data_IF_927526547632
#
_entry.id   IF_927526547632
#
_cell.length_a   1.000
_cell.length_b   1.000
_cell.length_c   1.000
_cell.angle_alpha   90.00
_cell.angle_beta   90.00
_cell.angle_gamma   90.00
#
_symmetry.space_group_name_H-M   'P 1'
#
loop_
_entity.id
_entity.type
_entity.pdbx_description
1 polymer ?
#
# COMPACT_ATOMS: atom_id res chain seq x y z
N UNK A 1 -9.54 -6.20 20.67
CA UNK A 1 -9.77 -5.80 19.42
C UNK A 1 -9.61 -3.93 18.83
N UNK A 2 -9.45 -4.16 17.67
CA UNK A 2 -10.10 -2.78 17.09
C UNK A 2 -11.84 -2.27 17.78
N UNK A 3 -11.35 -0.94 18.24
CA UNK A 3 -12.70 -0.43 19.17
C UNK A 3 -13.42 0.10 18.13
N UNK A 4 -12.83 0.79 17.03
CA UNK A 4 -13.85 1.50 15.81
C UNK A 4 -14.25 -0.02 14.55
N UNK A 5 -14.19 -0.97 14.41
CA UNK A 5 -14.65 -2.14 14.01
C UNK A 5 -15.98 -2.69 15.03
N UNK A 6 -17.31 -2.09 14.50
CA UNK A 6 -17.91 -2.92 14.95
C UNK A 6 -19.43 -4.04 13.95
N UNK A 7 -19.45 -5.02 14.35
CA UNK A 7 -20.83 -5.44 13.46
C UNK A 7 -21.51 -6.54 14.24
N UNK A 8 -22.45 -7.03 13.86
CA UNK A 8 -23.53 -7.77 14.74
C UNK A 8 -23.99 -9.05 13.90
N UNK A 9 -23.75 -8.89 12.47
CA UNK A 9 -23.83 -10.78 11.38
C UNK A 9 -22.06 -10.22 10.75
N UNK A 10 -22.73 -11.93 10.67
CA UNK A 10 -21.52 -12.70 9.92
C UNK A 10 -21.81 -12.99 8.72
N UNK A 11 -21.26 -13.46 7.45
CA UNK A 11 -21.05 -13.91 6.45
C UNK A 11 -20.64 -15.46 6.39
N UNK A 12 -21.49 -16.63 6.73
CA UNK A 12 -20.43 -17.54 6.52
C UNK A 12 -19.91 -18.29 4.89
N UNK A 13 -19.19 -18.48 4.45
CA UNK A 13 -18.84 -18.42 3.15
C UNK A 13 -18.39 -20.29 2.78
N UNK A 14 -18.86 -21.13 2.28
CA UNK A 14 -18.89 -22.62 1.89
C UNK A 14 -18.45 -22.74 0.78
N UNK A 15 -17.65 -24.18 -0.02
CA UNK A 15 -18.14 -24.24 -1.09
C UNK A 15 -19.60 -24.48 -1.64
N UNK A 16 -20.16 -24.97 -0.62
CA UNK A 16 -21.56 -25.17 -1.26
C UNK A 16 -22.54 -24.36 -1.09
N UNK A 17 -22.72 -23.62 0.10
CA UNK A 17 -23.54 -22.83 0.46
C UNK A 17 -23.07 -21.77 1.21
N UNK A 18 -23.68 -19.96 1.43
CA UNK A 18 -23.55 -19.02 2.30
C UNK A 18 -24.68 -19.18 3.30
N UNK A 19 -24.61 -18.79 4.66
CA UNK A 19 -25.18 -18.37 5.45
C UNK A 19 -25.10 -17.13 6.34
N UNK A 20 -25.70 -16.18 6.56
CA UNK A 20 -25.46 -14.96 7.57
C UNK A 20 -26.01 -15.67 8.64
N UNK A 21 -25.46 -15.31 9.73
CA UNK A 21 -26.16 -15.62 11.31
C UNK A 21 -25.36 -14.12 12.00
N UNK A 22 -26.07 -14.00 13.06
CA UNK A 22 -25.88 -13.24 14.44
C UNK A 22 -24.66 -13.60 15.06
N UNK A 23 -23.66 -12.45 15.44
CA UNK A 23 -23.05 -13.07 16.36
C UNK A 23 -23.44 -14.09 17.49
N UNK A 24 -24.35 -13.70 18.14
CA UNK A 24 -24.95 -14.40 19.52
C UNK A 24 -25.07 -15.75 18.93
N UNK A 25 -25.52 -16.38 17.54
CA UNK A 25 -25.89 -17.56 17.26
C UNK A 25 -24.38 -18.30 17.29
N UNK A 26 -23.07 -17.80 17.37
CA UNK A 26 -21.64 -18.11 17.49
C UNK A 26 -22.28 -19.55 18.19
N UNK A 27 -22.29 -19.31 19.07
CA UNK A 27 -22.49 -20.36 20.33
C UNK A 27 -23.17 -21.40 20.48
N UNK A 28 -24.28 -21.62 19.46
CA UNK A 28 -24.82 -22.40 18.66
C UNK A 28 -24.22 -23.44 17.70
N UNK A 29 -23.40 -23.45 16.96
CA UNK A 29 -22.57 -24.00 15.93
C UNK A 29 -21.40 -25.18 16.43
N UNK A 30 -21.12 -26.07 15.96
CA UNK A 30 -20.42 -27.38 16.64
C UNK A 30 -19.43 -26.38 16.38
N UNK A 31 -18.11 -27.64 17.49
CA UNK A 31 -16.75 -26.73 18.06
C UNK A 31 -15.99 -26.44 17.12
N UNK A 32 -15.87 -27.16 15.87
CA UNK A 32 -14.93 -26.83 14.73
C UNK A 32 -15.18 -25.89 14.27
N UNK A 33 -16.28 -25.56 14.40
CA UNK A 33 -16.93 -24.32 13.19
C UNK A 33 -16.31 -23.19 13.98
N UNK A 34 -16.88 -22.88 15.28
CA UNK A 34 -16.67 -22.27 16.22
C UNK A 34 -15.16 -22.17 16.65
N UNK A 35 -14.01 -22.53 16.79
CA UNK A 35 -13.24 -22.01 16.46
C UNK A 35 -12.74 -21.58 15.52
N UNK A 36 -12.86 -21.91 14.13
CA UNK A 36 -12.08 -21.51 13.32
C UNK A 36 -13.09 -19.81 13.13
N UNK A 37 -14.28 -19.82 13.18
CA UNK A 37 -14.92 -18.58 13.55
C UNK A 37 -14.34 -17.41 14.13
N UNK A 38 -14.17 -18.03 15.71
CA UNK A 38 -13.52 -16.86 16.89
C UNK A 38 -12.08 -16.41 15.97
N UNK A 39 -11.04 -17.32 15.76
CA UNK A 39 -9.94 -17.56 14.74
C UNK A 39 -10.36 -16.23 13.60
N UNK A 40 -10.62 -16.53 13.16
CA UNK A 40 -11.40 -15.35 12.00
C UNK A 40 -11.29 -13.78 12.41
N UNK A 41 -12.56 -14.01 13.64
CA UNK A 41 -12.80 -12.81 13.96
C UNK A 41 -11.88 -12.06 15.19
N UNK A 42 -11.03 -12.85 15.44
CA UNK A 42 -9.66 -12.21 16.16
C UNK A 42 -8.64 -11.49 15.79
N UNK A 43 -8.56 -12.17 14.24
CA UNK A 43 -7.85 -11.85 12.84
C UNK A 43 -8.34 -10.33 12.53
N UNK A 44 -9.67 -10.52 11.91
CA UNK A 44 -10.25 -9.18 11.73
C UNK A 44 -10.03 -7.73 12.51
N UNK A 45 -10.75 -8.16 13.93
CA UNK A 45 -10.87 -7.14 14.87
C UNK A 45 -9.80 -6.68 15.36
N UNK A 46 -8.59 -7.62 15.43
CA UNK A 46 -6.92 -7.09 16.09
C UNK A 46 -6.59 -5.89 15.60
N UNK A 47 -6.12 -5.25 15.99
CA UNK A 47 -5.66 -3.76 15.80
C UNK A 47 -4.07 -4.02 15.19
N UNK A 48 -3.76 -3.51 13.56
CA UNK A 48 -2.65 -3.94 13.44
C UNK A 48 -2.07 -2.79 13.38
N UNK A 49 -0.94 -3.16 14.15
CA UNK A 49 -0.24 -1.96 14.40
C UNK A 49 1.17 -2.39 13.20
N UNK A 50 1.18 -1.53 12.37
CA UNK A 50 2.19 -1.53 11.54
C UNK A 50 3.84 -1.36 12.12
N UNK A 51 4.25 -2.02 12.62
CA UNK A 51 5.09 -2.16 13.66
C UNK A 51 6.41 -0.98 13.29
N UNK A 52 5.94 -0.82 12.03
CA UNK A 52 7.13 0.71 11.44
C UNK A 52 6.36 2.17 11.13
N UNK A 53 5.15 1.99 11.44
CA UNK A 53 4.59 3.08 11.57
C UNK A 53 3.31 2.80 12.44
N UNK A 54 3.89 4.28 13.23
CA UNK A 54 3.52 4.97 14.31
C UNK A 54 2.60 6.04 13.39
N UNK A 55 1.33 5.71 13.42
CA UNK A 55 -0.25 6.61 13.23
C UNK A 55 -0.47 7.00 14.50
N UNK A 56 -0.14 8.77 14.68
CA UNK A 56 -0.92 9.69 16.14
C UNK A 56 -2.12 9.90 15.37
N UNK A 57 -2.36 10.49 14.29
CA UNK A 57 -3.32 10.91 13.65
C UNK A 57 -4.23 10.01 12.75
N UNK A 58 -5.72 9.76 12.64
CA UNK A 58 -6.39 9.14 11.33
C UNK A 58 -7.36 10.56 10.92
N UNK A 59 -7.95 10.67 9.57
CA UNK A 59 -7.70 9.73 8.20
C UNK A 59 -5.52 10.44 8.19
N UNK A 60 -4.88 9.27 7.66
CA UNK A 60 -3.52 9.76 7.00
C UNK A 60 -4.05 10.09 5.53
N UNK A 61 -3.11 11.29 5.43
CA UNK A 61 -3.31 11.38 4.22
C UNK A 61 -1.77 11.41 3.07
N UNK A 62 -2.09 10.60 1.94
CA UNK A 62 -1.24 10.27 0.95
C UNK A 62 -1.41 11.56 0.23
N UNK A 63 -0.40 12.21 -0.10
CA UNK A 63 0.14 12.77 -1.38
C UNK A 63 0.84 11.82 -2.37
N UNK A 64 0.39 11.87 -3.45
CA UNK A 64 0.65 11.44 -4.97
C UNK A 64 1.50 11.96 -5.94
N UNK A 65 2.60 11.52 -6.04
CA UNK A 65 3.32 12.10 -7.01
C UNK A 65 3.73 10.50 -8.20
N UNK A 66 2.77 10.97 -9.63
CA UNK A 66 3.23 10.66 -10.30
C UNK A 66 4.49 11.12 -11.65
N UNK A 67 5.55 10.13 -11.38
CA UNK A 67 6.42 10.75 -12.21
C UNK A 67 6.66 10.80 -13.80
N UNK A 68 5.50 10.20 -14.49
CA UNK A 68 5.24 9.83 -15.69
C UNK A 68 4.80 10.87 -16.73
N UNK A 69 5.40 10.90 -18.16
CA UNK A 69 5.08 11.57 -19.12
C UNK A 69 3.28 11.19 -19.47
N UNK A 70 2.54 11.08 -18.96
CA UNK A 70 1.20 10.45 -19.05
C UNK A 70 0.14 10.87 -17.92
N UNK A 71 0.69 11.46 -17.13
CA UNK A 71 -0.38 11.88 -15.34
C UNK A 71 -1.26 12.91 -15.47
N UNK A 72 -2.86 12.34 -15.47
CA UNK A 72 -3.58 13.81 -15.83
C UNK A 72 -3.24 14.50 -14.95
N UNK A 73 -2.79 15.06 -13.99
CA UNK A 73 -3.02 15.72 -13.23
C UNK A 73 -1.66 17.13 -13.35
N UNK A 74 -0.80 16.48 -13.55
CA UNK A 74 0.36 17.34 -14.50
C UNK A 74 1.45 17.21 -15.50
N UNK A 75 0.87 16.75 -16.72
CA UNK A 75 1.50 17.07 -18.02
C UNK A 75 2.93 16.20 -18.40
N UNK A 76 3.05 15.86 -17.20
CA UNK A 76 4.77 15.43 -17.27
C UNK A 76 5.33 16.10 -16.39
N UNK A 77 5.06 16.93 -15.93
CA UNK A 77 6.04 18.21 -15.27
C UNK A 77 6.55 17.89 -14.39
N UNK A 78 6.60 16.70 -13.73
CA UNK A 78 7.95 16.42 -13.05
C UNK A 78 8.55 15.56 -13.32
N UNK A 79 8.82 15.12 -14.20
CA UNK A 79 10.17 14.57 -15.12
C UNK A 79 11.23 15.78 -14.91
N UNK A 80 10.62 16.89 -14.69
CA UNK A 80 11.74 18.07 -14.53
C UNK A 80 12.25 17.99 -12.78
N UNK A 81 13.42 17.53 -12.60
CA UNK A 81 13.47 17.04 -11.46
C UNK A 81 13.22 18.30 -9.61
N UNK A 82 13.40 19.77 -10.54
CA UNK A 82 13.09 21.04 -10.10
C UNK A 82 11.55 21.03 -9.42
N UNK A 83 10.91 20.65 -10.09
CA UNK A 83 9.24 20.42 -10.41
C UNK A 83 8.69 19.91 -9.07
N UNK A 84 9.26 18.31 -9.58
CA UNK A 84 8.82 17.15 -8.74
C UNK A 84 9.34 17.26 -7.51
N UNK A 85 10.39 18.10 -7.13
CA UNK A 85 10.75 18.48 -5.55
C UNK A 85 10.41 19.61 -5.04
N UNK A 86 9.76 20.63 -5.67
CA UNK A 86 8.95 21.95 -5.39
C UNK A 86 7.48 21.06 -4.74
N UNK A 87 7.37 19.99 -5.14
CA UNK A 87 6.07 19.56 -5.43
C UNK A 87 5.66 18.10 -3.97
N UNK A 88 7.18 17.73 -3.79
CA UNK A 88 7.40 17.10 -2.92
C UNK A 88 7.50 17.59 -1.39
N UNK A 89 7.75 19.00 -1.26
CA UNK A 89 7.86 20.29 -0.79
C UNK A 89 6.97 20.82 -0.42
N UNK A 90 5.80 21.08 -1.43
CA UNK A 90 4.29 21.05 -1.31
C UNK A 90 3.19 20.12 -0.29
N UNK A 91 3.33 19.10 -0.89
CA UNK A 91 2.54 18.46 -0.19
C UNK A 91 2.63 18.21 1.09
N UNK A 92 4.08 18.39 1.46
CA UNK A 92 4.70 17.85 2.90
C UNK A 92 3.88 19.34 3.69
N UNK A 93 4.20 20.48 3.29
CA UNK A 93 3.24 21.43 4.14
C UNK A 93 2.46 21.99 4.04
N UNK A 94 1.22 21.10 3.10
CA UNK A 94 0.31 21.03 2.97
C UNK A 94 -0.49 20.11 4.10
N UNK A 95 0.20 18.99 4.55
CA UNK A 95 0.12 18.10 5.64
C UNK A 95 -0.38 17.21 5.29
N UNK A 96 0.44 16.31 4.48
CA UNK A 96 0.10 15.30 3.78
C UNK A 96 1.26 14.50 4.76
N UNK A 97 0.78 12.95 5.27
CA UNK A 97 1.27 12.17 6.35
C UNK A 97 2.55 11.66 5.56
N UNK A 98 2.53 10.98 4.34
CA UNK A 98 3.34 10.40 3.44
C UNK A 98 3.40 11.06 2.08
N UNK A 99 4.12 10.63 1.17
CA UNK A 99 3.93 10.70 -0.62
C UNK A 99 3.96 8.96 -0.81
N UNK A 100 2.99 8.97 -1.99
CA UNK A 100 3.32 7.39 -3.24
C UNK A 100 3.84 8.02 -4.18
N UNK A 101 5.15 7.51 -4.38
CA UNK A 101 5.89 7.87 -5.79
C UNK A 101 5.55 6.48 -6.86
N UNK A 102 5.73 7.20 -8.14
CA UNK A 102 4.85 6.18 -9.34
C UNK A 102 6.02 6.76 -10.33
N UNK A 103 6.99 5.63 -10.47
CA UNK A 103 7.24 5.95 -12.27
C UNK A 103 6.66 5.29 -13.29
N UNK A 104 5.64 4.41 -13.45
CA UNK A 104 4.63 3.72 -14.19
C UNK A 104 3.48 4.54 -14.09
N UNK A 105 2.82 4.73 -15.74
CA UNK A 105 1.16 4.47 -14.92
C UNK A 105 0.58 3.43 -15.39
N UNK A 106 -0.38 3.71 -14.09
CA UNK A 106 -1.14 2.10 -14.13
C UNK A 106 -2.69 2.09 -14.90
N UNK A 107 -2.66 3.56 -15.42
CA UNK A 107 -4.38 3.72 -16.49
C UNK A 107 -4.48 2.45 -17.26
N UNK A 108 -5.58 2.40 -17.68
CA UNK A 108 -6.07 1.61 -18.63
C UNK A 108 -5.21 2.74 -20.17
N UNK A 109 -5.27 1.56 -20.73
CA UNK A 109 -4.26 1.58 -22.16
C UNK A 109 -2.98 2.29 -21.88
N UNK A 110 -2.57 2.14 -20.90
CA UNK A 110 -0.44 2.83 -20.53
C UNK A 110 0.28 1.93 -21.42
N UNK A 111 1.05 2.25 -21.19
CA UNK A 111 2.27 1.32 -21.77
C UNK A 111 3.20 0.98 -20.84
N UNK A 112 3.63 -0.23 -20.78
CA UNK A 112 4.37 -0.97 -19.72
C UNK A 112 5.57 -0.36 -19.77
N UNK A 113 6.26 0.50 -18.76
CA UNK A 113 8.04 1.15 -18.71
C UNK A 113 8.37 0.12 -18.56
N UNK A 114 9.68 -0.18 -19.16
CA UNK A 114 10.85 -0.50 -19.09
C UNK A 114 11.52 -0.47 -17.38
N UNK A 115 11.84 -1.64 -16.75
CA UNK A 115 11.95 -1.03 -15.22
C UNK A 115 13.07 -0.09 -15.10
N UNK A 116 14.41 0.02 -15.89
CA UNK A 116 15.88 0.40 -15.56
C UNK A 116 15.10 2.19 -15.29
N UNK A 117 13.91 2.26 -16.67
CA UNK A 117 13.52 3.17 -16.85
C UNK A 117 12.59 4.06 -16.14
N UNK A 118 11.92 3.38 -15.57
CA UNK A 118 11.00 3.18 -14.30
C UNK A 118 11.76 4.48 -12.85
N UNK A 119 12.86 3.17 -12.55
CA UNK A 119 13.75 3.30 -11.65
C UNK A 119 14.18 4.65 -11.79
N UNK A 120 14.86 4.79 -12.81
CA UNK A 120 15.28 6.32 -13.34
C UNK A 120 14.54 7.72 -12.73
N UNK A 121 13.24 7.46 -13.38
CA UNK A 121 12.42 8.06 -12.55
C UNK A 121 11.92 8.56 -11.63
N UNK A 122 12.10 7.47 -10.35
CA UNK A 122 12.01 7.59 -9.17
C UNK A 122 12.93 7.78 -8.18
N UNK A 123 13.89 6.96 -8.64
CA UNK A 123 15.64 7.07 -7.54
C UNK A 123 15.47 8.26 -6.77
N UNK A 124 15.77 9.56 -7.77
CA UNK A 124 16.58 10.65 -7.28
C UNK A 124 15.17 11.75 -6.22
N UNK A 125 13.27 11.33 -6.64
CA UNK A 125 12.74 11.90 -5.99
C UNK A 125 12.42 10.70 -4.48
N UNK A 126 12.67 9.57 -4.21
CA UNK A 126 12.78 8.93 -3.51
C UNK A 126 13.64 9.71 -2.97
N UNK A 127 15.06 9.42 -2.88
CA UNK A 127 16.46 10.04 -2.14
C UNK A 127 15.90 11.80 -1.74
N UNK A 128 15.10 11.99 -2.25
CA UNK A 128 14.71 13.84 -1.81
C UNK A 128 13.81 13.75 -0.45
N UNK A 129 12.88 12.66 -1.03
CA UNK A 129 11.86 13.08 -0.26
C UNK A 129 12.24 12.27 1.45
N UNK A 130 12.94 11.17 1.17
CA UNK A 130 13.75 10.29 2.44
C UNK A 130 14.84 11.85 3.22
N UNK A 131 14.92 12.76 2.41
CA UNK A 131 16.42 13.67 2.89
C UNK A 131 15.78 14.35 3.98
N UNK A 132 14.20 15.13 3.19
CA UNK A 132 13.64 15.62 3.92
C UNK A 132 12.46 15.31 4.94
N UNK A 133 12.96 13.99 5.49
CA UNK A 133 11.76 12.61 6.41
C UNK A 133 10.59 13.03 6.38
N UNK A 134 10.18 12.34 4.86
CA UNK A 134 8.84 12.61 4.57
C UNK A 134 8.58 10.73 4.53
N UNK A 135 7.46 10.17 4.98
CA UNK A 135 7.29 8.94 5.11
C UNK A 135 7.22 8.61 3.44
N UNK A 136 7.92 7.39 3.19
CA UNK A 136 7.80 7.60 1.51
C UNK A 136 7.07 5.93 1.10
N UNK A 137 6.33 5.95 0.61
CA UNK A 137 5.37 4.95 -0.37
C UNK A 137 5.77 4.94 -1.84
N UNK A 138 6.32 3.49 -2.07
CA UNK A 138 6.41 3.50 -3.81
C UNK A 138 5.56 3.04 -4.57
N UNK A 139 4.92 3.53 -5.56
CA UNK A 139 3.73 3.11 -6.43
C UNK A 139 4.79 1.96 -7.68
N UNK A 140 4.83 0.41 -7.30
CA UNK A 140 5.23 -0.28 -8.47
C UNK A 140 4.71 -1.88 -8.15
N UNK A 141 4.74 -1.96 -9.41
CA UNK A 141 4.08 -3.72 -9.61
C UNK A 141 5.37 -4.15 -9.85
N UNK A 142 6.70 -3.97 -10.23
CA UNK A 142 7.82 -4.38 -10.27
C UNK A 142 8.69 -4.77 -9.03
N UNK A 143 9.27 -6.21 -8.88
CA UNK A 143 10.01 -6.53 -8.01
C UNK A 143 11.39 -6.04 -8.00
N UNK A 144 12.16 -5.79 -9.36
CA UNK A 144 13.42 -4.85 -9.19
C UNK A 144 13.28 -3.40 -8.79
N UNK A 145 12.24 -2.85 -9.17
CA UNK A 145 11.91 -1.17 -8.58
C UNK A 145 11.53 -1.58 -7.15
N UNK A 146 11.61 -2.00 -6.77
CA UNK A 146 11.42 -2.81 -5.12
C UNK A 146 12.71 -2.59 -4.85
N UNK A 147 13.26 -3.57 -5.26
CA UNK A 147 14.10 -4.40 -4.77
C UNK A 147 15.55 -2.80 -5.02
N UNK A 148 15.39 -2.08 -5.49
CA UNK A 148 16.18 -1.09 -5.83
C UNK A 148 16.10 -0.04 -4.93
N UNK A 149 15.04 0.03 -4.41
CA UNK A 149 14.49 1.34 -3.69
C UNK A 149 14.64 0.89 -1.91
N UNK A 150 14.55 -0.47 -1.75
CA UNK A 150 14.63 -1.03 -0.28
C UNK A 150 16.00 -0.50 0.05
N UNK A 151 17.54 0.08 -0.18
CA UNK A 151 18.20 0.70 0.18
C UNK A 151 18.04 2.25 0.30
N UNK A 152 17.23 2.71 -0.06
CA UNK A 152 17.09 3.58 0.26
C UNK A 152 15.39 4.12 1.27
N UNK A 153 15.52 3.08 1.92
CA UNK A 153 14.73 3.32 3.40
C UNK A 153 13.58 3.69 2.68
N UNK A 154 12.80 3.15 2.08
CA UNK A 154 10.98 3.19 1.73
C UNK A 154 10.21 2.92 3.04
N UNK A 155 9.14 2.79 3.27
CA UNK A 155 8.49 3.20 4.43
C UNK A 155 7.43 1.76 4.08
N UNK A 156 6.73 1.84 2.37
CA UNK A 156 5.94 1.35 1.93
C UNK A 156 5.94 1.08 0.73
N UNK A 157 5.62 0.03 0.08
CA UNK A 157 4.80 -0.61 -0.91
C UNK A 157 3.42 -0.76 -1.72
N UNK A 158 3.36 0.43 -1.87
CA UNK A 158 1.76 0.12 -2.84
C UNK A 158 2.08 -0.57 -4.61
N UNK A 159 1.08 -1.69 -4.81
CA UNK A 159 0.95 -2.69 -5.69
C UNK A 159 -0.65 -2.61 -6.03
N UNK A 160 -0.95 -1.74 -7.18
CA UNK A 160 -1.90 -2.12 -7.08
C UNK A 160 -2.38 -3.54 -8.43
N UNK A 161 -1.38 -4.43 -8.86
CA UNK A 161 -1.57 -5.36 -9.37
C UNK A 161 -2.14 -6.59 -8.33
N UNK A 162 -2.35 -6.28 -6.90
CA UNK A 162 -2.48 -6.86 -5.65
C UNK A 162 -1.67 -8.36 -5.63
N UNK A 163 -0.38 -8.30 -6.36
CA UNK A 163 1.10 -8.92 -6.39
C UNK A 163 1.13 -9.94 -7.05
N UNK A 164 0.67 -9.74 -8.45
CA UNK A 164 -0.39 -10.81 -9.76
C UNK A 164 1.00 -10.05 -10.83
N UNK A 165 1.28 -9.35 -10.74
CA UNK A 165 2.33 -8.96 -12.33
C UNK A 165 3.61 -9.42 -11.90
N UNK A 166 4.54 -9.02 -10.66
CA UNK A 166 5.90 -10.03 -10.46
C UNK A 166 6.01 -11.22 -10.01
N UNK A 167 6.06 -12.20 -10.44
CA UNK A 167 6.28 -13.57 -9.51
C UNK A 167 7.43 -13.01 -8.30
N UNK A 168 8.67 -12.23 -8.61
CA UNK A 168 9.22 -12.39 -7.59
C UNK A 168 9.15 -11.02 -6.09
N UNK A 169 8.21 -10.78 -6.44
CA UNK A 169 7.94 -9.86 -5.43
C UNK A 169 7.50 -10.21 -4.15
N UNK A 170 6.68 -11.56 -3.78
CA UNK A 170 6.62 -12.00 -2.53
C UNK A 170 7.43 -12.11 -1.97
N UNK A 171 8.72 -12.91 -3.06
CA UNK A 171 9.70 -13.18 -2.44
C UNK A 171 10.63 -12.13 -1.64
N UNK A 172 10.75 -11.33 -2.02
CA UNK A 172 11.13 -9.88 -1.71
C UNK A 172 10.38 -9.39 -0.79
N UNK A 173 9.20 -9.29 -0.43
CA UNK A 173 8.52 -8.49 0.28
C UNK A 173 8.67 -9.66 1.59
N UNK A 174 8.83 -11.43 1.74
CA UNK A 174 9.15 -11.97 2.43
C UNK A 174 10.57 -11.82 3.37
N UNK A 175 12.05 -11.10 2.70
CA UNK A 175 12.58 -10.96 3.18
C UNK A 175 13.00 -9.70 4.03
N UNK A 176 12.24 -9.00 3.40
CA UNK A 176 12.53 -7.30 3.47
C UNK A 176 11.33 -6.68 4.81
N UNK A 177 10.58 -7.46 5.13
CA UNK A 177 9.39 -7.47 5.73
C UNK A 177 8.61 -6.12 5.84
N UNK A 178 8.75 -4.96 4.69
CA UNK A 178 8.18 -4.01 4.44
C UNK A 178 6.45 -3.94 4.29
N UNK A 179 6.31 -2.99 4.88
CA UNK A 179 4.61 -3.12 4.63
C UNK A 179 4.46 -2.33 3.60
N UNK A 180 2.97 -3.64 2.93
CA UNK A 180 2.85 -2.75 1.71
C UNK A 180 0.93 -3.49 1.32
N UNK A 181 0.62 -2.16 0.52
CA UNK A 181 -0.93 -1.87 0.16
C UNK A 181 -1.03 -2.95 -1.27
N UNK A 182 -2.29 -3.40 -1.59
CA UNK A 182 -2.70 -4.32 -2.13
C UNK A 182 -4.25 -3.99 -3.28
#
# INVERSE_FOLDING_TARGET
GNKLISFDKIKIITRKKNKIISLKDIKKLNPKLKKKINGDLKKITKSKNLKKIKFKNFPLLMGILNATPDSFSDGGKFLKLRSAYKQIKKLKKDGADMIDIGGESTRPNSRTVDLKIEWKRIKSKIKYAKKIKFFVSIDTRKSYVLKKSLPLKINLLNDVSGLNYDGDMINILKKSKIPFVI
#
